data_IF_730948011147
#
_entry.id   IF_730948011147
#
_cell.length_a   1.000
_cell.length_b   1.000
_cell.length_c   1.000
_cell.angle_alpha   90.00
_cell.angle_beta   90.00
_cell.angle_gamma   90.00
#
_symmetry.space_group_name_H-M   'P 1'
#
loop_
_entity.id
_entity.type
_entity.pdbx_description
1 polymer ?
#
# COMPACT_ATOMS: atom_id res chain seq x y z
N UNK A 1 3.24 -0.77 23.47
CA UNK A 1 2.09 -0.34 23.24
C UNK A 1 2.32 0.26 21.88
N UNK A 2 1.71 0.23 20.84
CA UNK A 2 1.70 0.59 19.80
C UNK A 2 -0.10 1.29 20.15
N UNK A 3 0.02 2.87 19.56
CA UNK A 3 -0.99 4.17 19.73
C UNK A 3 -1.82 3.26 18.96
N UNK A 4 -3.35 2.64 19.21
CA UNK A 4 -4.24 2.37 18.13
C UNK A 4 -4.47 3.71 17.70
N UNK A 5 -3.92 3.58 16.26
CA UNK A 5 -4.08 4.74 15.06
C UNK A 5 -5.58 4.88 14.60
N UNK A 6 -6.77 4.00 14.65
CA UNK A 6 -8.16 3.53 13.94
C UNK A 6 -8.57 4.85 14.77
N UNK A 7 -8.79 5.99 15.71
CA UNK A 7 -9.42 6.79 16.55
C UNK A 7 -9.26 8.07 16.13
N UNK A 8 -7.79 8.20 15.23
CA UNK A 8 -7.48 9.97 14.97
C UNK A 8 -7.11 9.52 13.38
N UNK A 9 -7.64 8.93 12.21
CA UNK A 9 -7.17 9.35 10.93
C UNK A 9 -8.56 9.61 10.49
N UNK A 10 -8.09 10.74 9.73
CA UNK A 10 -8.99 11.33 8.62
C UNK A 10 -8.63 10.74 6.84
N UNK A 11 -9.28 9.92 6.56
CA UNK A 11 -8.95 9.58 5.19
C UNK A 11 -9.17 10.53 3.77
N UNK A 12 -8.44 11.24 3.75
CA UNK A 12 -9.03 12.82 2.43
C UNK A 12 -8.95 12.41 1.02
N UNK A 13 -7.90 11.39 0.74
CA UNK A 13 -7.77 10.81 -0.08
C UNK A 13 -7.60 8.93 -0.25
N UNK A 14 -8.17 8.69 -0.90
CA UNK A 14 -7.79 6.89 -0.96
C UNK A 14 -7.38 6.92 -2.52
N UNK A 15 -6.49 6.04 -2.69
CA UNK A 15 -5.79 5.45 -4.13
C UNK A 15 -5.90 4.37 -3.68
N UNK A 16 -7.04 3.56 -4.67
CA UNK A 16 -6.14 2.15 -4.66
C UNK A 16 -5.59 1.93 -5.71
N UNK A 17 -4.00 1.32 -5.82
CA UNK A 17 -3.29 0.76 -6.93
C UNK A 17 -3.52 -0.31 -6.92
N UNK A 18 -3.40 -1.40 -8.65
CA UNK A 18 -3.25 -2.64 -8.49
C UNK A 18 -1.52 -3.09 -8.75
N UNK A 19 -0.62 -4.10 -7.79
CA UNK A 19 0.54 -4.31 -7.99
C UNK A 19 1.13 -5.25 -8.93
N UNK A 20 0.57 -5.68 -10.13
CA UNK A 20 1.02 -6.39 -11.11
C UNK A 20 2.30 -6.35 -11.37
N UNK A 21 2.87 -5.09 -11.28
CA UNK A 21 4.71 -4.87 -11.54
C UNK A 21 5.61 -5.43 -10.31
N UNK A 22 6.66 -5.20 -10.37
CA UNK A 22 7.69 -5.72 -9.91
C UNK A 22 7.90 -4.84 -8.33
N UNK A 23 8.32 -5.65 -7.14
CA UNK A 23 8.50 -5.37 -5.90
C UNK A 23 9.89 -6.02 -5.52
N UNK A 24 10.72 -4.95 -5.15
CA UNK A 24 11.95 -5.27 -4.79
C UNK A 24 12.77 -4.79 -3.36
N UNK A 25 13.65 -4.83 -3.42
CA UNK A 25 14.12 -4.84 -1.66
C UNK A 25 13.98 -5.92 -0.57
N UNK A 26 14.37 -5.49 0.59
CA UNK A 26 13.88 -6.68 1.38
C UNK A 26 13.89 -6.15 3.02
N UNK A 27 13.40 -6.87 4.10
CA UNK A 27 13.08 -6.54 5.18
C UNK A 27 12.02 -5.12 5.06
N UNK A 28 12.58 -4.12 5.97
CA UNK A 28 11.23 -3.21 6.61
C UNK A 28 11.12 -2.46 5.27
N UNK A 29 12.24 -2.52 4.15
CA UNK A 29 12.11 -1.36 3.29
C UNK A 29 11.63 -2.18 1.84
N UNK A 30 10.69 -1.30 0.75
CA UNK A 30 10.22 -2.51 -0.17
C UNK A 30 10.16 -1.32 -1.57
N UNK A 31 10.65 -1.56 -2.62
CA UNK A 31 10.61 -0.59 -3.99
C UNK A 31 9.67 -1.21 -4.86
N UNK A 32 8.74 -0.63 -4.55
CA UNK A 32 7.10 -1.46 -5.30
C UNK A 32 7.20 -0.58 -6.71
N UNK A 33 7.56 -1.21 -7.49
CA UNK A 33 6.69 -1.09 -9.44
C UNK A 33 5.76 -1.03 -9.77
N UNK A 34 5.02 0.08 -9.96
CA UNK A 34 3.64 -0.09 -10.67
C UNK A 34 3.17 0.01 -12.11
N UNK A 35 2.04 -0.51 -12.49
CA UNK A 35 1.96 -1.10 -13.70
C UNK A 35 1.72 0.52 -14.59
N UNK A 36 2.14 0.84 -15.84
CA UNK A 36 1.79 1.95 -16.69
C UNK A 36 0.65 2.12 -17.07
N UNK A 37 -0.52 1.68 -16.36
CA UNK A 37 -1.98 2.23 -16.20
C UNK A 37 -2.28 2.84 -14.67
N UNK A 38 -1.84 2.76 -13.52
CA UNK A 38 -2.03 2.98 -12.22
C UNK A 38 -1.11 3.75 -11.83
N UNK A 39 -1.79 5.17 -11.53
CA UNK A 39 -1.72 6.49 -11.21
C UNK A 39 -1.48 6.36 -9.83
N UNK A 40 -0.05 6.78 -9.48
CA UNK A 40 0.17 6.81 -8.27
C UNK A 40 0.82 8.81 -7.63
N UNK A 41 0.52 9.22 -8.96
CA UNK A 41 0.94 10.75 -8.43
C UNK A 41 0.06 11.62 -7.82
N UNK A 42 -1.28 11.23 -6.99
CA UNK A 42 -1.09 11.71 -5.70
C UNK A 42 -0.55 11.08 -4.49
N UNK A 43 -0.23 9.84 -4.16
CA UNK A 43 0.64 9.46 -3.09
C UNK A 43 1.56 10.24 -2.74
N UNK A 44 2.12 10.65 -1.71
CA UNK A 44 3.35 11.41 -1.53
C UNK A 44 4.12 10.33 -0.29
N UNK A 45 5.26 11.27 0.44
CA UNK A 45 6.27 10.94 1.18
C UNK A 45 5.11 10.72 2.37
N UNK A 46 5.59 9.82 3.35
CA UNK A 46 4.50 10.20 4.65
C UNK A 46 3.30 9.72 4.58
N UNK A 47 2.27 9.34 3.28
CA UNK A 47 1.29 8.79 3.14
C UNK A 47 1.85 6.86 3.63
N UNK A 48 0.42 6.77 3.96
CA UNK A 48 0.15 5.31 4.60
C UNK A 48 -0.15 4.38 3.19
N UNK A 49 0.19 3.37 3.12
CA UNK A 49 -0.04 2.27 2.25
C UNK A 49 -0.88 0.93 3.05
N UNK A 50 -1.92 0.79 2.88
CA UNK A 50 -2.62 -0.14 3.63
C UNK A 50 -2.61 -1.62 2.22
N UNK A 51 -2.30 -2.60 3.20
CA UNK A 51 -2.78 -3.81 2.06
C UNK A 51 -3.48 -5.13 2.80
N UNK A 52 -4.53 -5.27 2.33
CA UNK A 52 -5.78 -6.59 3.23
C UNK A 52 -5.36 -7.82 2.58
N UNK A 53 -4.05 -8.72 3.38
CA UNK A 53 -3.77 -9.93 3.47
C UNK A 53 -5.06 -10.89 3.18
N UNK A 54 -5.85 -11.68 2.62
CA UNK A 54 -6.52 -12.87 2.42
C UNK A 54 -6.00 -14.23 2.24
N UNK A 55 -6.81 -15.09 2.51
CA UNK A 55 -6.22 -16.54 2.02
C UNK A 55 -6.51 -16.88 0.71
N UNK A 56 -5.21 -17.35 0.26
CA UNK A 56 -4.77 -17.83 -1.15
C UNK A 56 -6.19 -18.40 -2.17
N UNK A 57 -6.74 -17.96 -3.30
CA UNK A 57 -8.15 -19.27 -3.35
C UNK A 57 -9.03 -19.18 -2.68
N UNK A 58 -9.60 -18.41 -1.53
CA UNK A 58 -10.46 -18.48 -0.82
C UNK A 58 -11.82 -16.95 -1.51
N UNK A 59 -11.10 -16.99 -2.43
CA UNK A 59 -12.07 -15.53 -2.85
C UNK A 59 -11.84 -13.99 -2.61
N UNK A 60 -11.42 -13.20 -3.72
CA UNK A 60 -11.45 -11.97 -3.22
C UNK A 60 -12.74 -11.43 -2.02
N UNK A 61 -13.61 -11.79 -1.82
CA UNK A 61 -14.70 -11.66 -0.63
C UNK A 61 -14.64 -12.42 0.67
N UNK A 62 -13.32 -12.96 0.87
CA UNK A 62 -12.92 -14.28 1.64
C UNK A 62 -12.84 -13.51 3.11
N UNK A 63 -12.31 -14.07 4.51
CA UNK A 63 -12.12 -13.28 5.37
C UNK A 63 -10.66 -12.22 5.34
N UNK A 64 -10.36 -11.35 5.70
CA UNK A 64 -9.03 -10.40 5.59
C UNK A 64 -8.12 -11.24 6.91
N UNK A 65 -7.15 -11.81 6.78
CA UNK A 65 -6.15 -12.64 7.57
C UNK A 65 -5.48 -11.39 8.63
N UNK A 66 -5.12 -10.50 8.33
CA UNK A 66 -4.15 -9.35 8.30
C UNK A 66 -4.10 -7.93 7.72
N UNK A 67 -4.42 -6.40 7.94
CA UNK A 67 -3.85 -5.19 7.02
C UNK A 67 -2.21 -5.14 7.50
N UNK A 68 -1.26 -5.31 6.37
CA UNK A 68 -0.26 -4.57 6.84
C UNK A 68 -0.57 -2.90 6.51
N UNK A 69 0.47 -2.58 7.05
CA UNK A 69 0.62 -1.03 7.37
C UNK A 69 2.17 -0.77 6.79
N UNK A 70 2.34 0.20 5.46
CA UNK A 70 3.47 0.88 5.01
C UNK A 70 3.10 2.36 5.05
N UNK A 71 4.69 2.67 5.50
CA UNK A 71 4.58 4.07 5.18
C UNK A 71 5.63 4.60 3.61
N UNK A 72 4.95 5.74 2.94
CA UNK A 72 5.86 5.90 1.45
C UNK A 72 7.05 6.93 2.03
N UNK A 73 8.24 6.03 1.78
CA UNK A 73 9.62 6.70 2.12
C UNK A 73 10.48 7.52 1.12
N UNK A 74 9.78 6.62 -0.39
CA UNK A 74 9.88 7.57 -1.63
C UNK A 74 9.24 7.10 -2.46
N UNK A 75 9.36 7.96 -3.51
CA UNK A 75 8.32 7.99 -4.84
C UNK A 75 8.98 8.36 -5.93
N UNK A 76 8.69 7.90 -6.98
CA UNK A 76 9.19 8.10 -8.67
C UNK A 76 8.26 8.09 -9.41
N UNK A 77 7.64 8.70 -9.87
CA UNK A 77 6.43 9.25 -11.20
C UNK A 77 6.83 9.06 -11.96
N UNK A 78 8.11 8.63 -12.79
CA UNK A 78 8.41 8.38 -14.03
C UNK A 78 8.56 10.06 -14.85
N UNK A 79 8.67 11.14 -14.21
CA UNK A 79 8.88 12.27 -14.67
C UNK A 79 7.42 13.04 -15.19
N UNK A 80 7.87 14.20 -15.17
CA UNK A 80 6.06 15.28 -15.50
C UNK A 80 5.54 15.61 -17.17
N UNK A 81 4.87 16.21 -17.12
CA UNK A 81 4.36 16.41 -18.17
C UNK A 81 4.05 15.94 -19.81
N UNK A 82 5.15 14.97 -20.12
CA UNK A 82 5.24 14.42 -21.35
C UNK A 82 5.28 12.91 -21.19
N UNK A 83 4.61 11.90 -21.14
CA UNK A 83 4.51 10.50 -21.02
C UNK A 83 5.80 10.19 -21.85
N UNK A 84 6.62 10.37 -21.94
CA UNK A 84 8.05 9.57 -22.44
C UNK A 84 8.26 8.45 -22.80
N UNK A 85 7.44 7.79 -23.00
CA UNK A 85 7.70 6.61 -23.51
C UNK A 85 8.47 5.82 -22.66
N UNK A 86 8.29 5.04 -20.72
CA UNK A 86 9.29 4.20 -20.69
C UNK A 86 8.85 4.17 -18.97
N UNK A 87 8.55 5.56 -18.22
CA UNK A 87 8.65 6.01 -17.02
C UNK A 87 7.62 4.87 -15.69
N UNK A 88 7.63 3.76 -15.50
CA UNK A 88 6.99 3.24 -14.31
C UNK A 88 6.75 4.12 -13.40
N UNK A 89 5.78 4.10 -12.48
CA UNK A 89 5.43 4.71 -11.46
C UNK A 89 5.98 3.94 -10.25
N UNK A 90 6.81 4.39 -9.00
CA UNK A 90 7.73 3.77 -8.42
C UNK A 90 7.16 4.36 -6.78
N UNK A 91 6.72 3.20 -5.75
CA UNK A 91 6.60 4.02 -4.13
C UNK A 91 7.80 3.05 -2.89
N UNK A 92 8.71 3.64 -2.73
CA UNK A 92 9.44 3.01 -1.53
C UNK A 92 8.26 2.97 -0.53
N UNK A 93 8.48 1.74 0.04
CA UNK A 93 7.41 1.54 1.17
C UNK A 93 7.99 1.12 2.53
N UNK A 94 7.75 1.72 3.73
CA UNK A 94 8.33 1.43 4.62
C UNK A 94 7.41 0.38 5.77
N UNK A 95 7.54 -0.78 6.07
CA UNK A 95 7.03 -1.63 6.90
C UNK A 95 6.82 -0.66 7.97
N UNK A 96 5.57 -0.55 8.95
CA UNK A 96 5.17 0.13 10.10
C UNK A 96 4.78 -1.03 11.13
N UNK A 97 4.11 -1.77 11.35
CA UNK A 97 3.32 -2.69 11.32
C UNK A 97 2.17 -3.61 10.93
N UNK A 98 1.00 -4.32 11.03
CA UNK A 98 0.17 -5.15 10.73
C UNK A 98 -0.50 -5.74 11.99
N UNK A 99 -1.98 -5.73 11.42
CA UNK A 99 -3.07 -6.07 12.72
C UNK A 99 -2.65 -7.66 13.50
N UNK A 100 -2.18 -8.24 12.83
CA UNK A 100 -2.26 -9.60 13.17
C UNK A 100 -0.53 -10.02 14.00
N UNK A 101 0.56 -8.85 14.19
CA UNK A 101 1.52 -8.98 14.32
C UNK A 101 2.37 -10.60 14.26
N UNK A 102 2.24 -10.75 12.91
CA UNK A 102 3.05 -11.65 12.05
C UNK A 102 4.19 -11.18 11.93
N UNK A 103 4.70 -9.87 11.53
CA UNK A 103 5.84 -9.24 11.44
C UNK A 103 5.87 -8.90 9.83
N UNK A 104 7.04 -8.48 9.47
CA UNK A 104 7.19 -7.87 7.82
C UNK A 104 7.25 -8.97 7.11
N UNK A 105 6.11 -8.95 6.06
CA UNK A 105 6.07 -9.51 4.46
C UNK A 105 6.03 -8.19 3.87
N UNK A 106 6.75 -8.62 2.39
CA UNK A 106 7.26 -8.26 0.97
C UNK A 106 5.49 -7.87 0.66
N UNK A 107 4.82 -6.93 0.20
CA UNK A 107 3.73 -6.08 -0.53
C UNK A 107 3.77 -7.02 -1.61
N UNK A 108 4.79 -8.27 -2.48
CA UNK A 108 4.27 -9.02 -3.08
C UNK A 108 3.87 -10.53 -2.83
N UNK A 109 3.83 -10.51 -1.79
CA UNK A 109 3.75 -11.44 -1.02
C UNK A 109 2.63 -12.05 0.15
N UNK A 110 1.18 -10.88 -0.54
CA UNK A 110 0.11 -10.28 0.04
C UNK A 110 -0.77 -10.81 -0.76
N UNK A 111 -1.04 -11.99 -0.54
CA UNK A 111 -2.80 -12.69 -1.61
C UNK A 111 -3.79 -11.87 -1.04
N UNK A 112 -4.90 -11.48 -2.42
CA UNK A 112 -5.81 -10.98 -2.32
C UNK A 112 -7.13 -11.78 -2.02
N UNK A 113 -6.88 -13.26 -1.75
CA UNK A 113 -7.62 -14.08 -1.80
C UNK A 113 -8.37 -14.70 -3.29
N UNK A 114 -7.90 -14.39 -4.20
CA UNK A 114 -8.22 -14.41 -5.56
C UNK A 114 -7.27 -15.09 -6.03
N UNK A 115 -6.95 -15.68 -7.02
CA UNK A 115 -5.69 -17.12 -7.61
C UNK A 115 -5.78 -18.17 -7.11
N UNK A 116 -4.98 -18.97 -7.25
CA UNK A 116 -4.56 -20.35 -6.58
C UNK A 116 -3.93 -20.40 -5.28
N UNK A 117 -3.88 -21.16 -4.62
CA UNK A 117 -2.60 -21.52 -3.74
C UNK A 117 -0.89 -21.19 -4.16
N UNK A 118 -0.88 -22.17 -5.90
CA UNK A 118 0.42 -21.89 -5.93
C UNK A 118 0.59 -20.76 -6.88
N UNK A 119 -0.05 -20.12 -7.33
CA UNK A 119 0.13 -18.99 -7.59
C UNK A 119 -0.93 -18.03 -7.30
N UNK A 120 -1.41 -17.31 -6.24
CA UNK A 120 -2.31 -16.27 -5.73
C UNK A 120 -1.87 -14.87 -6.23
N UNK A 121 -3.10 -14.12 -6.38
CA UNK A 121 -2.99 -12.69 -6.90
C UNK A 121 -2.89 -11.79 -5.75
N UNK A 122 -2.25 -10.79 -6.22
CA UNK A 122 -1.47 -9.90 -4.74
C UNK A 122 -2.70 -8.84 -4.56
N UNK A 123 -2.06 -8.85 -3.30
CA UNK A 123 -3.38 -7.46 -2.62
C UNK A 123 -3.07 -5.78 -3.62
N UNK A 124 -4.47 -5.17 -3.34
CA UNK A 124 -4.34 -4.40 -4.20
C UNK A 124 -3.83 -3.28 -2.87
N UNK A 125 -3.08 -1.68 -3.15
CA UNK A 125 -2.64 -1.18 -2.30
C UNK A 125 -3.57 -0.16 -2.53
N UNK A 126 -3.84 0.30 -0.85
CA UNK A 126 -4.84 2.10 -0.72
C UNK A 126 -3.91 2.13 -0.14
N UNK A 127 -3.38 3.59 -0.88
CA UNK A 127 -2.71 4.54 0.02
C UNK A 127 -3.63 5.72 0.67
N UNK A 128 -3.66 6.11 1.44
CA UNK A 128 -3.93 6.89 2.53
C UNK A 128 -3.02 8.19 3.31
N UNK A 129 -3.48 8.88 3.25
CA UNK A 129 -3.09 10.49 3.85
C UNK A 129 -3.52 10.33 5.50
N UNK A 130 -2.69 10.10 6.55
CA UNK A 130 -3.43 10.28 7.80
C UNK A 130 -2.85 12.01 8.34
N UNK A 131 -4.07 12.72 8.55
CA UNK A 131 -3.49 14.03 9.00
C UNK A 131 -4.47 13.87 10.79
N UNK A 132 -2.96 13.86 11.70
CA UNK A 132 -2.99 13.96 12.43
C UNK A 132 -3.94 14.51 13.71
N UNK A 133 -4.26 14.23 14.65
CA UNK A 133 -5.08 15.32 16.06
C UNK A 133 -4.92 16.94 15.91
N UNK A 134 -4.00 17.41 14.98
CA UNK A 134 -3.62 18.72 15.48
C UNK A 134 -4.77 19.18 14.15
N UNK A 135 -5.37 18.31 12.93
CA UNK A 135 -6.02 18.87 12.16
C UNK A 135 -7.55 19.32 12.46
N UNK A 136 -7.71 18.26 13.57
CA UNK A 136 -9.27 18.22 14.07
C UNK A 136 -9.39 19.83 14.13
N UNK A 137 -8.57 20.88 14.47
CA UNK A 137 -8.66 22.52 15.09
C UNK A 137 -8.74 23.10 13.84
N UNK A 138 -8.81 22.29 12.53
CA UNK A 138 -8.92 22.78 11.63
C UNK A 138 -10.77 22.50 10.28
N UNK A 139 -11.40 21.65 11.30
CA UNK A 139 -12.62 21.12 10.28
C UNK A 139 -13.74 22.42 10.90
N UNK A 140 -13.52 22.99 11.56
CA UNK A 140 -14.51 24.17 11.68
C UNK A 140 -15.44 24.76 10.77
#
# INVERSE_FOLDING_TARGET
MARNLRDHVVVISSLQCHNDGSVSGSGPSYTVTYDTGEDVSDAQIGHYVYIEKREAGAGASSTVLSTYVYVITGKNTGGGEEMELGGQHELTLKYVYDTAETGDDSPADLPNGSGSSGSPDRADHKVVMILGPGFEMFME
#
